data_IF_802462294934
#
_entry.id   IF_802462294934
#
_cell.length_a   1.000
_cell.length_b   1.000
_cell.length_c   1.000
_cell.angle_alpha   90.00
_cell.angle_beta   90.00
_cell.angle_gamma   90.00
#
_symmetry.space_group_name_H-M   'P 1'
#
loop_
_entity.id
_entity.type
_entity.pdbx_description
1 polymer ?
#
# COMPACT_ATOMS: atom_id res chain seq x y z
N UNK A 1 -10.85 -4.48 13.43
CA UNK A 1 -9.77 -4.84 12.59
C UNK A 1 -9.31 -5.17 11.44
N UNK A 2 -8.25 -4.70 10.42
CA UNK A 2 -8.22 -5.18 9.19
C UNK A 2 -6.80 -5.79 9.11
N UNK A 3 -6.85 -7.46 8.60
CA UNK A 3 -5.89 -8.18 8.42
C UNK A 3 -5.66 -8.35 6.75
N UNK A 4 -4.39 -8.06 6.84
CA UNK A 4 -3.72 -8.52 5.54
C UNK A 4 -3.17 -9.48 5.43
N UNK A 5 -2.47 -9.52 4.28
CA UNK A 5 -2.17 -11.34 3.51
C UNK A 5 -1.51 -10.91 2.38
N UNK A 6 -0.37 -12.01 2.48
CA UNK A 6 0.17 -12.02 0.63
C UNK A 6 -0.60 -11.63 -0.12
N UNK A 7 -0.52 -11.09 -0.81
CA UNK A 7 -1.21 -10.90 -2.56
C UNK A 7 -2.40 -10.10 -2.63
N UNK A 8 -2.62 -9.78 -1.27
CA UNK A 8 -3.65 -8.46 -0.90
C UNK A 8 -3.26 -7.21 -1.64
N UNK A 9 -4.50 -6.37 -2.28
CA UNK A 9 -3.87 -5.39 -3.00
C UNK A 9 -4.76 -3.67 -1.79
N UNK A 10 -4.07 -3.12 -1.92
CA UNK A 10 -4.31 -1.87 -1.23
C UNK A 10 -3.94 -0.48 -2.33
N UNK A 11 -5.04 0.19 -1.42
CA UNK A 11 -5.24 1.53 -2.30
C UNK A 11 -4.96 2.85 -1.17
N UNK A 12 -3.71 2.99 -1.28
CA UNK A 12 -3.55 4.06 -0.31
C UNK A 12 -3.46 5.57 -0.37
N UNK A 13 -4.34 5.95 0.16
CA UNK A 13 -4.79 7.38 -0.23
C UNK A 13 -4.39 8.56 0.62
N UNK A 14 -3.54 9.30 0.42
CA UNK A 14 -2.75 10.65 1.24
C UNK A 14 -3.61 11.36 1.83
N UNK A 15 -3.46 11.17 3.13
CA UNK A 15 -3.97 12.12 4.42
C UNK A 15 -4.10 13.66 4.11
N UNK A 16 -2.81 14.06 3.50
CA UNK A 16 -2.14 15.60 2.83
C UNK A 16 -2.75 15.45 1.13
N UNK A 17 -3.69 16.48 1.12
CA UNK A 17 -3.96 16.54 -0.27
C UNK A 17 -2.80 17.96 -0.66
N UNK A 18 -1.61 17.16 -1.33
CA UNK A 18 -0.98 17.94 -2.15
C UNK A 18 -0.69 17.47 -3.39
N UNK A 19 -0.86 18.64 -4.25
CA UNK A 19 -0.31 18.36 -5.86
C UNK A 19 0.71 17.71 -6.21
N UNK A 20 1.77 16.89 -5.74
CA UNK A 20 2.65 16.64 -5.37
C UNK A 20 2.43 14.77 -5.04
N UNK A 21 1.50 14.58 -4.21
CA UNK A 21 1.25 12.84 -3.73
C UNK A 21 -0.24 12.55 -4.06
N UNK A 22 -0.06 11.53 -4.89
CA UNK A 22 -1.29 10.75 -5.27
C UNK A 22 -1.23 9.51 -4.43
N UNK A 23 -2.78 8.82 -4.46
CA UNK A 23 -2.41 7.72 -4.25
C UNK A 23 -1.79 6.45 -4.76
N UNK A 24 -1.57 5.94 -3.89
CA UNK A 24 -0.94 4.58 -4.53
C UNK A 24 -1.60 3.08 -4.27
N UNK A 25 -1.70 2.79 -5.54
CA UNK A 25 -1.79 1.05 -5.61
C UNK A 25 -0.72 0.24 -5.08
N UNK A 26 -0.69 -0.42 -4.03
CA UNK A 26 0.19 -1.34 -3.56
C UNK A 26 -0.58 -2.58 -3.63
N UNK A 27 0.50 -3.37 -3.80
CA UNK A 27 0.50 -4.83 -3.72
C UNK A 27 1.41 -5.85 -2.37
N UNK A 28 0.96 -6.35 -1.24
CA UNK A 28 1.42 -6.82 -0.12
C UNK A 28 2.42 -8.09 -0.67
N UNK A 29 3.41 -8.11 -0.65
CA UNK A 29 4.18 -9.21 -0.66
C UNK A 29 4.78 -10.22 0.76
N UNK A 30 5.07 -9.23 1.61
CA UNK A 30 5.34 -9.72 2.74
C UNK A 30 4.86 -9.17 3.99
N UNK A 31 4.12 -10.45 4.72
CA UNK A 31 3.93 -10.05 6.25
C UNK A 31 4.56 -10.19 7.67
N UNK A 32 5.46 -9.44 8.00
CA UNK A 32 6.14 -10.07 9.43
C UNK A 32 5.39 -9.13 10.76
N UNK A 33 4.81 -10.11 11.58
CA UNK A 33 4.30 -8.86 12.49
C UNK A 33 3.61 -8.04 12.72
N UNK A 34 4.12 -6.92 12.88
CA UNK A 34 3.65 -5.20 13.11
C UNK A 34 3.59 -4.96 11.74
N UNK A 35 4.46 -5.45 10.29
CA UNK A 35 4.84 -4.53 9.49
C UNK A 35 4.37 -5.81 7.58
N UNK A 36 4.51 -5.05 6.85
CA UNK A 36 4.18 -5.68 5.98
C UNK A 36 4.91 -5.19 4.72
N UNK A 37 5.73 -5.50 3.73
CA UNK A 37 6.54 -4.95 2.35
C UNK A 37 5.41 -5.07 1.64
N UNK A 38 5.68 -4.04 0.39
CA UNK A 38 4.64 -4.12 -0.45
C UNK A 38 5.20 -3.65 -1.82
N UNK A 39 5.15 -3.53 -3.41
CA UNK A 39 5.14 -3.35 -4.45
C UNK A 39 4.57 -1.94 -4.89
N UNK A 40 4.85 -0.73 -5.07
CA UNK A 40 3.88 -0.06 -6.07
C UNK A 40 3.63 -0.48 -7.49
N UNK A 41 2.69 -0.89 -7.57
CA UNK A 41 1.97 -1.77 -8.87
C UNK A 41 1.58 -0.46 -9.80
N UNK A 42 1.72 0.78 -9.98
CA UNK A 42 1.54 1.68 -10.53
C UNK A 42 2.96 3.17 -10.56
N UNK A 43 3.92 2.55 -9.93
CA UNK A 43 5.12 3.55 -10.57
C UNK A 43 5.65 3.03 -11.63
N UNK A 44 5.72 3.35 -12.78
CA UNK A 44 6.76 3.67 -13.71
C UNK A 44 8.06 3.46 -13.91
#
# INVERSE_FOLDING_TARGET
>A
MVQFSKGDFLWVEPIAKNRFIFPIGARVLEVEDDKFKVIDDFAE
#
